data_IF_853712319975
#
_entry.id   IF_853712319975
#
_cell.length_a   1.000
_cell.length_b   1.000
_cell.length_c   1.000
_cell.angle_alpha   90.00
_cell.angle_beta   90.00
_cell.angle_gamma   90.00
#
_symmetry.space_group_name_H-M   'P 1'
#
loop_
_entity.id
_entity.type
_entity.pdbx_description
1 polymer ?
#
# COMPACT_ATOMS: atom_id res chain seq x y z
N UNK A 1 -5.07 -21.17 -13.09
CA UNK A 1 -4.41 -19.64 -12.71
C UNK A 1 -3.88 -20.50 -11.03
N UNK A 2 -2.26 -20.52 -11.36
CA UNK A 2 -1.64 -20.76 -10.08
C UNK A 2 -1.98 -19.32 -8.80
N UNK A 3 -1.77 -19.73 -7.55
CA UNK A 3 -2.10 -18.45 -6.72
C UNK A 3 -0.58 -17.65 -6.82
N UNK A 4 -0.18 -16.91 -7.22
CA UNK A 4 1.53 -16.10 -7.09
C UNK A 4 1.41 -14.65 -7.31
N UNK A 5 -0.06 -14.15 -6.80
CA UNK A 5 -0.11 -12.99 -6.49
C UNK A 5 -0.50 -12.58 -5.37
N UNK A 6 -0.18 -10.87 -4.96
CA UNK A 6 -0.08 -10.93 -3.17
C UNK A 6 -0.39 -9.09 -3.31
N UNK A 7 -1.61 -9.17 -2.27
CA UNK A 7 -0.93 -7.34 -1.70
C UNK A 7 -0.15 -7.13 -1.04
N UNK A 8 0.23 -5.87 -0.66
CA UNK A 8 1.21 -5.30 0.53
C UNK A 8 0.54 -3.88 1.10
N UNK A 9 1.29 -4.11 2.12
CA UNK A 9 0.93 -2.83 2.57
C UNK A 9 2.01 -2.20 3.20
N UNK A 10 2.84 -0.73 2.98
CA UNK A 10 3.33 -0.26 3.27
C UNK A 10 3.56 1.42 4.15
N UNK A 11 4.19 1.00 5.24
CA UNK A 11 3.82 2.50 5.99
C UNK A 11 4.59 3.31 5.53
N UNK A 12 4.16 4.52 5.09
CA UNK A 12 4.86 5.57 4.60
C UNK A 12 5.48 6.91 5.85
N UNK A 13 6.39 7.71 5.20
CA UNK A 13 7.02 8.88 6.23
C UNK A 13 6.17 9.81 6.21
N UNK A 14 5.33 10.66 7.33
CA UNK A 14 4.26 11.23 7.61
C UNK A 14 4.64 12.53 7.05
N UNK A 15 5.89 13.13 6.64
CA UNK A 15 6.18 14.24 5.58
C UNK A 15 5.17 13.92 4.56
N UNK A 16 4.51 12.85 3.75
CA UNK A 16 3.81 12.94 2.72
C UNK A 16 2.45 13.41 3.00
N UNK A 17 2.33 13.86 3.90
CA UNK A 17 1.16 14.60 4.33
C UNK A 17 1.33 16.30 3.96
N UNK A 18 2.58 16.16 3.63
CA UNK A 18 2.87 17.59 3.32
C UNK A 18 1.92 17.96 1.57
N UNK A 19 1.87 16.48 0.97
CA UNK A 19 1.76 16.79 -0.44
C UNK A 19 0.33 16.91 -1.25
N UNK A 20 -0.51 18.03 -1.38
CA UNK A 20 -1.81 18.33 -2.00
C UNK A 20 -2.63 16.99 -2.37
N UNK A 21 -2.25 16.48 -3.06
CA UNK A 21 -2.88 15.37 -3.61
C UNK A 21 -3.17 13.87 -2.48
N UNK A 22 -2.33 13.85 -1.63
CA UNK A 22 -2.06 13.33 -0.83
C UNK A 22 -3.15 13.77 0.59
N UNK A 23 -3.18 14.74 0.87
CA UNK A 23 -4.79 15.46 1.79
C UNK A 23 -5.78 15.13 1.15
N UNK A 24 -5.96 15.66 -0.10
CA UNK A 24 -6.91 15.97 -1.18
C UNK A 24 -7.32 13.97 -1.33
N UNK A 25 -6.99 13.46 -1.51
CA UNK A 25 -7.36 11.67 -1.09
C UNK A 25 -7.68 10.84 0.35
N UNK A 26 -7.57 12.10 1.49
CA UNK A 26 -7.27 11.24 2.51
C UNK A 26 -7.75 12.43 3.17
N UNK A 27 -9.05 13.31 3.00
CA UNK A 27 -9.73 14.48 3.57
C UNK A 27 -10.97 13.82 4.89
N UNK A 28 -10.46 13.39 6.35
CA UNK A 28 -11.44 13.21 7.40
C UNK A 28 -10.57 11.93 7.71
N UNK A 29 -9.67 11.71 7.77
CA UNK A 29 -8.56 10.45 8.29
C UNK A 29 -7.76 10.63 9.62
N UNK A 30 -7.83 9.85 10.20
CA UNK A 30 -7.14 10.34 11.77
C UNK A 30 -5.41 10.67 11.35
N UNK A 31 -4.85 11.90 12.27
CA UNK A 31 -4.04 12.40 12.07
C UNK A 31 -3.09 11.95 12.83
N UNK A 32 -3.56 10.64 13.62
CA UNK A 32 -2.51 9.86 14.95
C UNK A 32 -2.19 8.63 14.59
N UNK A 33 -3.01 7.95 12.98
CA UNK A 33 -2.60 6.85 12.22
C UNK A 33 -1.82 6.92 11.78
N UNK A 34 -0.66 6.41 11.35
CA UNK A 34 0.44 5.76 10.14
C UNK A 34 -0.28 5.92 9.00
N UNK A 35 0.69 7.20 8.09
CA UNK A 35 0.50 6.56 6.27
C UNK A 35 0.41 5.74 5.93
N UNK A 36 -0.64 5.00 5.02
CA UNK A 36 -0.17 4.11 4.28
C UNK A 36 -0.02 3.88 2.73
N UNK A 37 0.78 2.62 2.23
CA UNK A 37 0.30 2.89 0.98
C UNK A 37 -0.26 1.22 0.53
N UNK A 38 -1.17 0.99 -0.18
CA UNK A 38 -1.61 -0.31 -0.72
C UNK A 38 -1.36 -0.43 -2.27
N UNK A 39 -0.83 -1.90 -2.24
CA UNK A 39 -0.81 -2.30 -3.96
C UNK A 39 -0.70 -3.70 -3.50
N UNK A 40 -0.63 -3.86 -5.04
CA UNK A 40 -0.47 -5.18 -6.00
C UNK A 40 0.71 -5.87 -6.24
N UNK A 41 1.26 -7.16 -6.53
CA UNK A 41 2.24 -7.89 -6.81
C UNK A 41 1.89 -9.35 -7.61
N UNK A 42 2.86 -9.45 -8.39
CA UNK A 42 3.33 -11.18 -9.17
C UNK A 42 4.37 -11.48 -8.53
N UNK A 43 4.99 -10.55 -7.70
CA UNK A 43 6.94 -10.67 -6.92
C UNK A 43 5.96 -10.80 -5.34
N UNK A 44 7.31 -10.96 -4.57
CA UNK A 44 6.99 -11.32 -3.09
C UNK A 44 6.63 -10.02 -2.69
N UNK A 45 6.22 -9.36 -1.63
CA UNK A 45 6.09 -8.02 -1.43
C UNK A 45 6.89 -7.69 -0.96
N UNK A 46 8.18 -8.12 -0.43
CA UNK A 46 9.53 -7.92 -0.59
C UNK A 46 10.82 -7.76 -1.61
N UNK A 47 10.64 -8.40 -2.48
CA UNK A 47 11.26 -7.81 -3.89
C UNK A 47 10.37 -7.02 -4.45
N UNK A 48 8.77 -6.21 -4.23
CA UNK A 48 8.04 -5.24 -4.66
C UNK A 48 8.76 -3.82 -3.99
N UNK A 49 8.95 -4.42 -2.81
CA UNK A 49 9.43 -2.81 -1.87
C UNK A 49 10.90 -2.43 -2.67
N UNK A 50 11.40 -3.58 -2.43
CA UNK A 50 13.16 -3.01 -3.12
C UNK A 50 12.71 -2.36 -4.26
N UNK A 51 12.20 -3.08 -5.59
CA UNK A 51 12.40 -2.19 -6.94
C UNK A 51 11.42 -0.89 -6.62
N UNK A 52 10.88 -0.87 -5.69
CA UNK A 52 9.98 0.69 -5.03
C UNK A 52 11.30 1.57 -4.86
N UNK A 53 12.02 1.41 -3.85
CA UNK A 53 13.44 2.14 -3.19
C UNK A 53 14.65 2.06 -4.88
N UNK A 54 14.64 1.26 -5.29
CA UNK A 54 15.69 1.30 -6.41
C UNK A 54 15.41 1.27 -8.06
N UNK A 55 14.26 1.08 -8.23
CA UNK A 55 13.59 0.63 -9.39
C UNK A 55 13.34 1.85 -10.49
N UNK A 56 12.79 1.38 -11.55
CA UNK A 56 12.57 2.40 -12.77
C UNK A 56 10.95 2.56 -12.64
N UNK A 57 10.52 1.25 -12.37
CA UNK A 57 8.73 1.12 -12.01
C UNK A 57 8.23 0.92 -10.75
N UNK A 58 8.64 2.43 -9.83
CA UNK A 58 8.74 2.69 -8.74
C UNK A 58 7.71 3.74 -8.63
N UNK A 59 6.55 3.91 -7.48
CA UNK A 59 5.93 4.31 -7.08
C UNK A 59 6.43 5.71 -6.45
N UNK A 60 6.15 6.89 -7.66
CA UNK A 60 7.05 8.06 -7.00
C UNK A 60 6.89 8.23 -5.23
N UNK A 61 5.65 8.24 -4.59
CA UNK A 61 5.61 8.26 -3.25
C UNK A 61 6.14 7.27 -2.55
N UNK A 62 6.02 5.86 -2.98
CA UNK A 62 6.53 4.58 -1.72
C UNK A 62 8.10 5.05 -2.11
N UNK A 63 8.72 5.11 -3.22
CA UNK A 63 10.46 5.53 -3.58
C UNK A 63 10.86 6.19 -2.26
N UNK A 64 10.23 7.24 -2.32
CA UNK A 64 10.27 8.70 -1.71
C UNK A 64 10.00 8.69 -0.47
N UNK A 65 8.81 7.74 0.15
CA UNK A 65 8.44 8.00 1.82
C UNK A 65 8.32 6.30 1.98
N UNK A 66 8.63 5.38 1.85
CA UNK A 66 8.05 4.03 1.97
C UNK A 66 8.96 4.25 3.31
N UNK A 67 8.64 4.22 4.45
CA UNK A 67 9.40 3.20 5.41
C UNK A 67 9.80 1.84 5.07
N UNK A 68 8.70 1.07 5.59
CA UNK A 68 8.85 -0.54 5.74
C UNK A 68 7.35 -1.15 5.47
N UNK A 69 7.59 -2.37 4.97
CA UNK A 69 6.68 -3.01 4.97
C UNK A 69 5.58 -3.39 6.14
N UNK A 70 4.00 -3.31 6.24
CA UNK A 70 3.74 -3.39 7.29
C UNK A 70 2.67 -5.14 7.02
N UNK A 71 3.60 -6.40 7.34
CA UNK A 71 3.17 -7.88 7.27
C UNK A 71 1.62 -7.80 7.91
N UNK A 72 1.62 -7.26 8.91
CA UNK A 72 0.93 -7.62 10.30
C UNK A 72 -0.47 -6.95 9.71
N UNK A 73 -0.58 -6.17 8.24
CA UNK A 73 -1.97 -5.73 7.63
C UNK A 73 -2.40 -6.31 6.76
N UNK A 74 -1.36 -6.92 5.86
CA UNK A 74 -1.46 -8.12 5.20
C UNK A 74 -1.49 -9.53 4.85
N UNK A 75 -0.51 -9.89 5.28
CA UNK A 75 0.19 -11.25 5.16
C UNK A 75 -0.80 -12.66 5.49
N UNK A 76 -1.68 -12.24 6.16
CA UNK A 76 -2.95 -13.63 6.42
C UNK A 76 -3.37 -12.99 4.77
N UNK A 77 -3.68 -12.28 3.99
CA UNK A 77 -4.49 -12.23 2.71
C UNK A 77 -3.61 -12.80 1.72
N UNK A 78 -2.53 -13.20 1.71
CA UNK A 78 -2.03 -13.85 0.89
C UNK A 78 -1.59 -15.48 1.01
N UNK A 79 -1.16 -15.97 -0.56
CA UNK A 79 -1.08 -15.53 -1.74
C UNK A 79 -2.50 -15.68 -2.18
N UNK A 80 -2.91 -15.26 -3.62
CA UNK A 80 -4.34 -14.83 -4.07
C UNK A 80 -3.68 -15.05 -5.53
N UNK A 81 -5.15 -15.63 -6.28
CA UNK A 81 -4.93 -15.82 -8.19
C UNK A 81 -5.04 -13.82 -8.07
N UNK A 82 -5.61 -14.09 -9.47
CA UNK A 82 -4.98 -12.31 -10.17
C UNK A 82 -6.25 -11.73 -10.31
N UNK A 83 -7.10 -12.51 -10.21
CA UNK A 83 -8.08 -12.21 -9.87
C UNK A 83 -8.94 -11.59 -8.29
N UNK A 84 -8.46 -12.26 -7.77
CA UNK A 84 -8.72 -12.07 -6.37
C UNK A 84 -7.73 -11.37 -5.68
N UNK A 85 -6.59 -10.73 -6.21
CA UNK A 85 -5.60 -9.60 -5.93
C UNK A 85 -5.94 -7.91 -6.61
N UNK A 86 -6.65 -7.94 -7.79
CA UNK A 86 -7.18 -7.34 -7.93
C UNK A 86 -8.64 -6.59 -7.68
N UNK A 87 -9.11 -7.51 -6.77
CA UNK A 87 -10.91 -7.16 -5.85
C UNK A 87 -9.98 -6.50 -4.12
N UNK A 88 -8.88 -7.18 -4.31
CA UNK A 88 -8.51 -7.54 -2.98
C UNK A 88 -7.98 -6.06 -2.52
N UNK A 89 -7.09 -5.50 -3.59
CA UNK A 89 -5.89 -4.68 -3.09
C UNK A 89 -6.83 -3.18 -2.89
N UNK A 90 -8.41 -3.20 -3.65
CA UNK A 90 -9.14 -2.27 -3.28
C UNK A 90 -10.05 -2.38 -2.37
N UNK A 91 -10.68 -3.29 -2.11
CA UNK A 91 -11.35 -3.64 -0.57
C UNK A 91 -10.62 -3.33 0.13
N UNK A 92 -9.59 -3.71 0.45
CA UNK A 92 -8.29 -3.82 1.51
C UNK A 92 -8.09 -2.12 1.81
N UNK A 93 -7.84 -1.33 0.91
CA UNK A 93 -7.85 0.03 0.99
C UNK A 93 -9.07 0.91 1.49
N UNK A 94 -10.02 0.07 0.72
CA UNK A 94 -11.11 0.40 1.60
C UNK A 94 -11.25 0.21 2.87
N UNK A 95 -10.58 -0.93 3.48
CA UNK A 95 -11.62 -1.37 4.56
C UNK A 95 -10.18 -0.32 5.57
N UNK A 96 -8.90 -0.51 5.19
CA UNK A 96 -7.99 0.62 6.23
C UNK A 96 -8.51 1.91 5.99
N UNK A 97 -9.28 2.66 5.69
CA UNK A 97 -9.91 3.93 5.43
C UNK A 97 -10.89 4.13 6.67
N UNK A 98 -11.56 3.15 6.65
CA UNK A 98 -13.06 3.12 6.71
C UNK A 98 -12.98 2.97 8.93
N UNK A 99 -11.30 2.17 8.99
CA UNK A 99 -10.43 2.25 10.11
C UNK A 99 -9.94 3.98 10.63
N UNK A 100 -9.99 5.18 9.96
CA UNK A 100 -9.35 6.05 10.17
C UNK A 100 -8.04 5.91 9.32
N UNK A 101 -7.32 5.10 9.00
CA UNK A 101 -5.87 5.21 8.01
C UNK A 101 -5.81 6.27 6.71
N UNK A 102 -4.86 7.38 6.93
CA UNK A 102 -4.68 7.71 5.58
C UNK A 102 -4.29 6.50 4.61
N UNK A 103 -4.79 6.22 3.30
CA UNK A 103 -4.56 5.07 2.22
C UNK A 103 -3.88 5.30 1.14
N UNK A 104 -2.95 5.71 0.66
CA UNK A 104 -2.55 6.09 -0.80
C UNK A 104 -2.69 4.75 -1.67
N UNK A 105 -3.46 4.78 -2.76
CA UNK A 105 -3.60 3.73 -3.72
C UNK A 105 -3.62 4.01 -5.02
N UNK A 106 -2.48 4.48 -5.41
CA UNK A 106 -2.57 4.79 -7.16
C UNK A 106 -1.25 4.54 -7.56
#
# INVERSE_FOLDING_TARGET
MGKNKNVYVIELDETVKAKPKFIEANVGHDPALPCLYVGRTGLTPEERFQKHKTGPKASRLVRRFGLRLRPDLYEHLNPMTHEEAVKMEKAHAEALRSQGFPVWQK
#
